data_IF_117912979512
#
_entry.id   IF_117912979512
#
_cell.length_a   1.000
_cell.length_b   1.000
_cell.length_c   1.000
_cell.angle_alpha   90.00
_cell.angle_beta   90.00
_cell.angle_gamma   90.00
#
_symmetry.space_group_name_H-M   'P 1'
#
loop_
_entity.id
_entity.type
_entity.pdbx_description
1 polymer ?
#
# COMPACT_ATOMS: atom_id res chain seq x y z
N UNK A 1 50.37 -48.20 39.76
CA UNK A 1 49.38 -46.88 38.99
C UNK A 1 48.22 -47.45 38.85
N UNK A 2 47.15 -47.13 39.47
CA UNK A 2 45.70 -47.00 38.80
C UNK A 2 45.21 -45.75 38.54
N UNK A 3 44.80 -45.26 37.62
CA UNK A 3 44.49 -44.16 36.67
C UNK A 3 42.43 -44.45 37.06
N UNK A 4 42.11 -43.04 37.89
CA UNK A 4 40.73 -43.32 37.81
C UNK A 4 40.53 -41.93 36.78
N UNK A 5 39.44 -42.58 35.74
CA UNK A 5 38.82 -41.23 35.03
C UNK A 5 37.60 -40.54 35.53
N UNK A 6 37.38 -39.43 35.49
CA UNK A 6 36.50 -38.67 36.40
C UNK A 6 35.66 -38.43 35.24
N UNK A 7 34.24 -39.11 34.67
CA UNK A 7 33.20 -38.59 33.99
C UNK A 7 32.94 -37.43 34.12
N UNK A 8 32.90 -36.27 33.33
CA UNK A 8 31.90 -34.87 33.20
C UNK A 8 30.70 -34.87 33.04
N UNK A 9 29.66 -35.23 33.51
CA UNK A 9 28.38 -35.35 32.23
C UNK A 9 28.12 -33.75 32.25
N UNK A 10 28.18 -33.44 31.31
CA UNK A 10 27.29 -31.48 30.87
C UNK A 10 25.88 -32.18 30.79
N UNK A 11 25.15 -31.33 31.40
CA UNK A 11 23.76 -31.43 31.91
C UNK A 11 23.51 -30.10 30.32
N UNK A 12 23.21 -30.65 28.88
CA UNK A 12 22.52 -29.81 28.17
C UNK A 12 21.03 -29.37 28.38
N UNK A 13 20.93 -28.17 29.07
CA UNK A 13 19.77 -27.62 29.22
C UNK A 13 19.51 -27.01 27.58
N UNK A 14 18.39 -27.64 26.59
CA UNK A 14 17.56 -27.50 25.41
C UNK A 14 16.97 -26.32 26.22
N UNK A 15 17.33 -24.46 26.07
CA UNK A 15 16.58 -23.72 25.43
C UNK A 15 15.58 -23.85 24.23
N UNK A 16 14.01 -24.57 24.62
CA UNK A 16 13.04 -24.11 23.75
C UNK A 16 13.13 -23.19 23.42
N UNK A 17 13.64 -22.60 21.99
CA UNK A 17 13.16 -21.38 21.92
C UNK A 17 11.98 -21.66 21.07
N UNK A 18 10.84 -21.03 22.12
CA UNK A 18 9.67 -20.37 21.76
C UNK A 18 9.75 -19.36 20.83
N UNK A 19 9.82 -19.37 19.15
CA UNK A 19 9.53 -18.61 18.31
C UNK A 19 7.87 -18.24 18.20
N UNK A 20 8.31 -16.80 18.37
CA UNK A 20 7.21 -15.83 18.45
C UNK A 20 5.83 -16.14 17.30
N UNK A 21 5.10 -16.97 17.89
CA UNK A 21 3.75 -17.02 17.21
C UNK A 21 3.23 -15.71 17.21
N UNK A 22 3.08 -14.66 15.99
CA UNK A 22 1.95 -13.86 16.16
C UNK A 22 1.20 -14.87 15.42
N UNK A 23 -0.55 -14.29 15.97
CA UNK A 23 -1.45 -14.71 15.96
C UNK A 23 -2.05 -14.07 14.45
N UNK A 24 -1.56 -14.34 13.17
CA UNK A 24 -1.60 -13.84 11.81
C UNK A 24 -3.28 -13.47 11.84
N UNK A 25 -3.50 -12.60 11.55
CA UNK A 25 -5.07 -11.79 11.26
C UNK A 25 -5.24 -12.59 10.14
N UNK A 26 -6.31 -13.31 9.52
CA UNK A 26 -7.32 -13.95 8.72
C UNK A 26 -8.31 -13.68 8.56
N UNK A 27 -9.20 -12.97 7.80
CA UNK A 27 -10.65 -13.05 7.81
C UNK A 27 -11.26 -14.18 7.37
N UNK A 28 -12.18 -14.96 7.86
CA UNK A 28 -13.34 -15.43 7.13
C UNK A 28 -13.55 -15.41 5.69
N UNK A 29 -13.29 -14.47 4.77
CA UNK A 29 -13.84 -13.81 3.80
C UNK A 29 -13.00 -14.72 3.15
N UNK A 30 -13.80 -15.38 1.78
CA UNK A 30 -14.13 -16.10 0.32
C UNK A 30 -14.07 -15.22 -0.69
N UNK A 31 -12.94 -15.98 -1.32
CA UNK A 31 -12.55 -14.77 -2.82
C UNK A 31 -14.24 -14.85 -3.44
N UNK A 32 -14.36 -13.79 -4.07
CA UNK A 32 -16.38 -13.97 -5.28
C UNK A 32 -15.36 -14.63 -6.07
N UNK A 33 -16.26 -15.88 -6.64
CA UNK A 33 -15.95 -16.13 -8.16
C UNK A 33 -16.28 -15.17 -9.30
N UNK A 34 -15.59 -14.87 -9.55
CA UNK A 34 -16.00 -13.75 -10.82
C UNK A 34 -16.09 -14.30 -12.77
N UNK A 35 -16.87 -14.55 -13.04
CA UNK A 35 -16.79 -15.06 -14.59
C UNK A 35 -16.83 -13.42 -15.12
N UNK A 36 -15.52 -13.40 -16.07
CA UNK A 36 -15.10 -12.05 -17.42
C UNK A 36 -15.22 -12.67 -18.69
N UNK A 37 -16.47 -12.22 -19.20
CA UNK A 37 -16.68 -12.75 -20.51
C UNK A 37 -16.42 -11.13 -21.37
N UNK A 38 -15.57 -11.37 -22.07
CA UNK A 38 -14.81 -10.20 -22.76
C UNK A 38 -14.52 -10.33 -24.55
N UNK A 39 -15.51 -8.87 -25.38
CA UNK A 39 -15.12 -9.41 -26.50
C UNK A 39 -14.79 -8.02 -26.92
N UNK A 40 -13.83 -8.27 -27.65
CA UNK A 40 -12.51 -6.88 -28.73
C UNK A 40 -13.17 -6.85 -30.29
N UNK A 41 -13.48 -6.20 -30.30
CA UNK A 41 -13.93 -6.16 -31.79
C UNK A 41 -12.68 -6.91 -32.66
N UNK A 42 -13.34 -7.49 -34.33
CA UNK A 42 -12.42 -8.09 -35.12
C UNK A 42 -10.93 -7.37 -35.17
N UNK A 43 -10.57 -6.23 -35.44
CA UNK A 43 -9.51 -5.68 -35.74
C UNK A 43 -8.44 -5.78 -33.99
N UNK A 44 -9.12 -5.98 -33.02
CA UNK A 44 -7.94 -6.60 -31.68
C UNK A 44 -8.05 -7.70 -31.25
N UNK A 45 -8.20 -8.65 -32.14
CA UNK A 45 -8.33 -10.14 -31.32
C UNK A 45 -6.73 -10.26 -30.56
N UNK A 46 -6.16 -9.66 -30.88
CA UNK A 46 -4.49 -9.87 -30.35
C UNK A 46 -4.36 -9.04 -29.36
N UNK A 47 -4.81 -8.40 -28.78
CA UNK A 47 -5.36 -7.09 -27.32
C UNK A 47 -6.32 -7.58 -26.87
N UNK A 48 -7.25 -8.94 -27.02
CA UNK A 48 -8.04 -9.01 -26.58
C UNK A 48 -7.25 -9.97 -25.08
N UNK A 49 -6.27 -10.50 -25.56
CA UNK A 49 -5.70 -11.76 -24.37
C UNK A 49 -4.95 -10.48 -23.65
N UNK A 50 -4.75 -9.57 -24.08
CA UNK A 50 -3.69 -8.65 -23.32
C UNK A 50 -4.79 -7.62 -22.21
N UNK A 51 -6.01 -7.24 -22.64
CA UNK A 51 -7.09 -7.04 -21.77
C UNK A 51 -7.79 -7.52 -20.95
N UNK A 52 -7.79 -8.91 -21.32
CA UNK A 52 -8.65 -9.86 -20.59
C UNK A 52 -7.66 -10.27 -19.09
N UNK A 53 -6.08 -10.24 -19.26
CA UNK A 53 -5.01 -10.30 -18.87
C UNK A 53 -4.85 -9.41 -17.61
N UNK A 54 -4.93 -7.99 -17.89
CA UNK A 54 -5.08 -6.98 -16.88
C UNK A 54 -5.95 -6.96 -15.71
N UNK A 55 -7.67 -7.48 -16.53
CA UNK A 55 -8.75 -7.14 -15.60
C UNK A 55 -8.74 -8.51 -14.79
N UNK A 56 -7.98 -9.49 -14.98
CA UNK A 56 -8.46 -10.46 -14.38
C UNK A 56 -7.30 -10.80 -13.57
N UNK A 57 -5.74 -10.27 -13.44
CA UNK A 57 -5.02 -9.78 -13.22
C UNK A 57 -5.02 -8.67 -11.89
N UNK A 58 -5.32 -7.66 -11.95
CA UNK A 58 -6.39 -6.70 -10.82
C UNK A 58 -7.50 -7.11 -10.22
N UNK A 59 -8.07 -7.94 -10.39
CA UNK A 59 -9.38 -8.79 -10.00
C UNK A 59 -8.53 -9.71 -8.85
N UNK A 60 -7.97 -10.61 -9.34
CA UNK A 60 -7.20 -11.71 -8.29
C UNK A 60 -6.20 -11.24 -7.78
N UNK A 61 -5.34 -10.03 -7.95
CA UNK A 61 -4.43 -9.88 -6.88
C UNK A 61 -5.12 -9.16 -5.89
N UNK A 62 -6.26 -8.74 -6.06
CA UNK A 62 -6.71 -7.97 -4.50
C UNK A 62 -7.59 -9.04 -3.35
N UNK A 63 -7.43 -10.15 -4.07
CA UNK A 63 -7.27 -11.68 -2.93
C UNK A 63 -9.09 -11.41 -2.79
N UNK A 64 -9.35 -10.55 -3.17
CA UNK A 64 -11.35 -10.10 -3.39
C UNK A 64 -11.79 -11.07 -4.36
N UNK A 65 -11.40 -11.95 -5.42
CA UNK A 65 -11.78 -11.99 -6.20
C UNK A 65 -11.06 -13.79 -7.02
N UNK A 66 -11.97 -14.62 -6.86
CA UNK A 66 -11.39 -16.00 -7.68
C UNK A 66 -11.57 -16.20 -9.46
N UNK A 67 -10.86 -15.71 -10.05
CA UNK A 67 -11.48 -15.55 -11.61
C UNK A 67 -11.92 -17.43 -12.31
N UNK A 68 -13.02 -17.57 -12.69
CA UNK A 68 -13.51 -19.06 -13.17
C UNK A 68 -12.65 -19.39 -14.91
N UNK A 69 -12.32 -20.31 -15.04
CA UNK A 69 -11.52 -20.32 -15.84
C UNK A 69 -12.99 -20.06 -17.26
N UNK A 70 -12.06 -19.27 -18.32
CA UNK A 70 -13.58 -19.21 -19.71
C UNK A 70 -13.73 -20.30 -20.13
N UNK A 71 -12.63 -21.44 -20.12
CA UNK A 71 -13.32 -23.40 -20.66
C UNK A 71 -14.39 -23.37 -20.19
N UNK A 72 -14.77 -23.33 -18.68
CA UNK A 72 -15.96 -23.52 -18.07
C UNK A 72 -17.78 -22.69 -18.33
N UNK A 73 -17.32 -21.86 -19.05
CA UNK A 73 -18.47 -21.13 -19.93
C UNK A 73 -19.44 -21.64 -20.64
N UNK A 74 -20.78 -21.93 -20.15
CA UNK A 74 -21.64 -22.45 -20.58
C UNK A 74 -22.40 -21.66 -21.70
N UNK A 75 -22.11 -20.07 -21.48
CA UNK A 75 -22.95 -19.49 -22.89
C UNK A 75 -21.80 -18.72 -23.18
N UNK A 76 -21.87 -18.05 -24.69
CA UNK A 76 -21.31 -17.01 -25.43
C UNK A 76 -21.49 -15.83 -24.94
N UNK A 77 -20.62 -15.00 -25.44
CA UNK A 77 -20.79 -13.64 -24.81
C UNK A 77 -22.07 -12.82 -25.74
N UNK A 78 -21.91 -13.17 -27.19
CA UNK A 78 -22.78 -12.04 -27.78
C UNK A 78 -24.90 -13.13 -27.34
N UNK A 79 -24.41 -14.16 -26.56
CA UNK A 79 -25.74 -14.57 -25.93
C UNK A 79 -26.21 -13.89 -24.51
N UNK A 80 -24.74 -13.63 -23.94
CA UNK A 80 -24.94 -13.00 -22.71
C UNK A 80 -25.17 -11.76 -23.10
N UNK A 81 -24.44 -11.39 -23.70
CA UNK A 81 -25.20 -9.73 -24.22
C UNK A 81 -26.12 -9.06 -23.76
N UNK A 82 -27.23 -10.03 -25.20
CA UNK A 82 -28.61 -9.49 -25.09
C UNK A 82 -29.26 -10.19 -23.52
N UNK A 83 -29.37 -11.35 -23.14
CA UNK A 83 -29.74 -11.41 -22.47
C UNK A 83 -29.14 -12.73 -21.74
N UNK A 84 -28.58 -12.36 -20.32
CA UNK A 84 -27.80 -13.40 -19.18
C UNK A 84 -28.77 -14.18 -18.80
N UNK A 85 -28.82 -15.35 -19.61
CA UNK A 85 -29.29 -16.69 -18.45
C UNK A 85 -28.58 -17.01 -16.83
N UNK A 86 -29.29 -16.66 -16.39
CA UNK A 86 -28.53 -16.61 -14.75
C UNK A 86 -28.40 -17.89 -14.34
N UNK A 87 -29.35 -19.12 -15.01
CA UNK A 87 -28.94 -20.59 -14.58
C UNK A 87 -27.60 -21.02 -14.90
N UNK A 88 -27.43 -20.87 -15.95
CA UNK A 88 -25.50 -21.26 -16.14
C UNK A 88 -24.72 -20.62 -15.72
N UNK A 89 -24.69 -19.53 -15.46
CA UNK A 89 -23.47 -19.15 -14.35
C UNK A 89 -23.68 -19.28 -13.06
N UNK A 90 -24.84 -19.93 -12.39
CA UNK A 90 -25.10 -20.40 -11.55
C UNK A 90 -24.37 -21.84 -10.99
N UNK A 91 -24.56 -22.31 -11.96
CA UNK A 91 -24.42 -24.34 -12.74
C UNK A 91 -22.35 -24.23 -11.84
N UNK A 92 -21.92 -22.91 -13.04
CA UNK A 92 -20.43 -23.00 -12.46
C UNK A 92 -20.01 -22.09 -11.06
N UNK A 93 -20.79 -21.97 -10.67
CA UNK A 93 -20.79 -21.25 -9.13
C UNK A 93 -20.48 -19.15 -9.33
N UNK A 94 -20.55 -19.27 -10.53
CA UNK A 94 -20.18 -17.60 -10.43
C UNK A 94 -21.27 -16.94 -9.50
N UNK A 95 -20.19 -15.96 -8.78
CA UNK A 95 -20.66 -15.11 -7.83
C UNK A 95 -21.06 -13.69 -8.54
N UNK A 96 -20.15 -13.20 -9.44
CA UNK A 96 -20.45 -12.30 -10.44
C UNK A 96 -19.79 -12.81 -11.43
N UNK A 97 -20.76 -12.25 -12.56
CA UNK A 97 -20.48 -12.20 -13.88
C UNK A 97 -20.52 -10.59 -14.62
N UNK A 98 -19.15 -10.38 -14.94
CA UNK A 98 -18.66 -9.18 -15.95
C UNK A 98 -18.91 -9.73 -17.63
N UNK A 99 -19.63 -8.62 -17.69
CA UNK A 99 -19.58 -8.82 -19.53
C UNK A 99 -19.04 -7.07 -20.04
N UNK A 100 -17.86 -7.46 -20.90
CA UNK A 100 -17.06 -6.45 -21.46
C UNK A 100 -17.05 -6.33 -23.15
N UNK A 101 -17.65 -5.33 -23.68
CA UNK A 101 -17.40 -5.18 -24.75
C UNK A 101 -16.46 -3.63 -25.38
N UNK A 102 -15.20 -4.61 -25.75
CA UNK A 102 -14.26 -2.89 -26.19
C UNK A 102 -14.16 -3.12 -27.72
N UNK A 103 -14.68 -1.87 -28.34
CA UNK A 103 -14.28 -1.28 -28.91
C UNK A 103 -13.57 0.47 -29.56
N UNK A 104 -12.90 -0.31 -30.56
CA UNK A 104 -12.04 1.15 -31.28
C UNK A 104 -13.05 2.11 -31.55
N UNK A 105 -12.60 3.56 -31.11
CA UNK A 105 -13.20 4.64 -31.80
C UNK A 105 -12.15 5.72 -32.38
N UNK A 106 -12.78 6.48 -33.00
CA UNK A 106 -12.04 7.94 -33.79
C UNK A 106 -10.26 8.50 -32.92
N UNK A 107 -11.26 8.16 -31.66
CA UNK A 107 -10.93 8.82 -30.51
C UNK A 107 -9.60 8.17 -29.78
N UNK A 108 -9.71 7.04 -29.24
CA UNK A 108 -9.49 5.67 -29.19
C UNK A 108 -10.42 4.65 -28.58
N UNK A 109 -10.15 4.48 -27.34
CA UNK A 109 -10.69 2.83 -26.61
C UNK A 109 -12.15 3.42 -26.27
N UNK A 110 -13.43 2.84 -26.73
CA UNK A 110 -14.69 2.41 -25.67
C UNK A 110 -15.19 0.92 -25.26
N UNK A 111 -14.76 0.89 -23.60
CA UNK A 111 -15.12 -0.22 -23.07
C UNK A 111 -16.52 0.17 -22.43
N UNK A 112 -17.99 -0.85 -22.59
CA UNK A 112 -19.15 -1.27 -22.11
C UNK A 112 -19.12 -2.10 -20.70
N UNK A 113 -19.34 -2.02 -20.12
CA UNK A 113 -19.32 -2.78 -19.33
C UNK A 113 -20.94 -3.50 -18.55
N UNK A 114 -21.30 -4.46 -18.35
CA UNK A 114 -22.35 -4.60 -17.47
C UNK A 114 -21.85 -6.13 -16.22
N UNK A 115 -22.29 -5.84 -14.87
CA UNK A 115 -22.18 -6.76 -14.25
C UNK A 115 -23.19 -7.04 -13.75
N UNK A 116 -23.14 -8.29 -13.14
CA UNK A 116 -24.35 -9.16 -12.82
C UNK A 116 -24.19 -10.24 -11.77
N UNK A 117 -25.08 -10.03 -10.61
CA UNK A 117 -25.45 -10.74 -9.56
C UNK A 117 -25.76 -11.90 -10.00
N UNK A 118 -25.44 -13.18 -10.51
CA UNK A 118 -26.41 -14.78 -11.24
C UNK A 118 -27.07 -15.25 -9.76
N UNK A 119 -26.63 -14.92 -8.57
CA UNK A 119 -28.12 -15.51 -7.37
C UNK A 119 -28.75 -14.70 -7.34
N UNK A 120 -28.39 -13.27 -7.14
CA UNK A 120 -30.13 -12.35 -7.27
C UNK A 120 -30.45 -11.84 -8.76
N UNK A 121 -30.36 -12.79 -9.35
CA UNK A 121 -30.72 -12.38 -10.86
C UNK A 121 -30.93 -10.73 -11.07
N UNK A 122 -29.66 -9.97 -10.80
CA UNK A 122 -29.32 -8.37 -10.64
C UNK A 122 -28.78 -8.05 -11.37
N UNK A 123 -28.93 -7.34 -12.80
CA UNK A 123 -27.91 -5.98 -13.22
C UNK A 123 -27.51 -4.87 -11.79
N UNK A 124 -26.14 -5.13 -11.15
CA UNK A 124 -25.71 -4.59 -10.51
C UNK A 124 -25.34 -3.07 -10.90
N UNK A 125 -24.37 -3.19 -12.25
CA UNK A 125 -24.30 -2.06 -13.38
C UNK A 125 -24.09 -1.64 -14.38
N UNK A 126 -24.02 -0.78 -15.27
CA UNK A 126 -24.24 -0.74 -16.55
C UNK A 126 -23.76 0.07 -17.31
N UNK A 127 -22.16 0.62 -17.77
CA UNK A 127 -21.92 1.70 -18.09
C UNK A 127 -20.79 1.44 -19.04
N UNK A 128 -20.30 2.66 -19.52
CA UNK A 128 -19.52 3.09 -20.81
C UNK A 128 -17.96 3.75 -19.88
N UNK A 129 -17.36 3.66 -20.90
CA UNK A 129 -16.11 3.98 -20.47
C UNK A 129 -15.18 4.47 -21.22
N UNK A 130 -14.44 5.52 -21.87
CA UNK A 130 -13.34 5.92 -23.23
C UNK A 130 -12.15 6.36 -22.74
N UNK A 131 -11.07 5.97 -23.48
CA UNK A 131 -9.59 5.98 -23.18
C UNK A 131 -9.74 6.74 -24.40
N UNK A 132 -7.86 7.42 -24.99
CA UNK A 132 -7.25 7.70 -25.57
C UNK A 132 -6.52 6.57 -26.28
N UNK A 133 -6.27 6.59 -27.74
CA UNK A 133 -5.64 5.16 -28.47
C UNK A 133 -4.41 4.49 -27.55
N UNK A 134 -4.13 5.24 -26.97
CA UNK A 134 -2.49 4.86 -26.54
C UNK A 134 -3.00 4.44 -24.80
N UNK A 135 -3.93 4.30 -24.61
CA UNK A 135 -4.87 4.07 -22.76
C UNK A 135 -5.34 2.95 -22.82
N UNK A 136 -5.04 1.59 -23.46
CA UNK A 136 -5.89 0.36 -23.88
C UNK A 136 -5.97 -0.44 -22.24
N UNK A 137 -4.54 -0.40 -21.27
CA UNK A 137 -3.90 -1.00 -20.26
C UNK A 137 -4.73 -0.14 -19.34
N UNK A 138 -4.70 1.54 -19.77
CA UNK A 138 -5.18 1.94 -18.15
C UNK A 138 -6.99 2.43 -18.54
N UNK A 139 -7.59 1.86 -19.49
CA UNK A 139 -9.11 1.24 -19.70
C UNK A 139 -9.04 0.02 -19.24
N UNK A 140 -8.36 -0.95 -19.73
CA UNK A 140 -8.32 -2.30 -18.77
C UNK A 140 -8.49 -2.27 -17.31
N UNK A 141 -7.69 -1.52 -16.29
CA UNK A 141 -7.70 -1.26 -15.11
C UNK A 141 -8.80 -0.66 -14.67
N UNK A 142 -9.24 0.71 -15.37
CA UNK A 142 -11.07 1.36 -14.90
C UNK A 142 -11.76 0.43 -15.25
N UNK A 143 -11.62 -0.84 -16.05
CA UNK A 143 -13.07 -1.51 -16.39
C UNK A 143 -13.00 -2.42 -14.71
N UNK A 144 -11.33 -2.74 -14.70
CA UNK A 144 -11.32 -3.45 -13.29
C UNK A 144 -11.93 -2.64 -12.17
N UNK A 145 -11.60 -1.88 -12.37
CA UNK A 145 -12.25 -0.62 -11.10
C UNK A 145 -13.83 -0.93 -10.88
N UNK A 146 -14.61 -0.68 -11.85
CA UNK A 146 -15.57 -0.44 -12.20
C UNK A 146 -16.27 -2.09 -11.28
N UNK A 147 -15.68 -3.24 -12.22
CA UNK A 147 -15.94 -4.51 -11.77
C UNK A 147 -15.83 -4.85 -10.09
N UNK A 148 -15.07 -4.15 -9.82
CA UNK A 148 -14.56 -4.25 -8.01
C UNK A 148 -15.74 -3.23 -7.27
N UNK A 149 -16.16 -2.53 -8.20
CA UNK A 149 -17.12 -1.31 -6.92
C UNK A 149 -18.21 -2.02 -7.15
N UNK A 150 -19.04 -2.26 -8.36
CA UNK A 150 -20.00 -3.07 -8.68
C UNK A 150 -20.48 -3.81 -7.43
N UNK A 151 -19.03 -5.26 -7.56
CA UNK A 151 -19.66 -6.59 -6.80
C UNK A 151 -19.23 -5.87 -5.17
N UNK A 152 -18.07 -5.24 -4.97
CA UNK A 152 -18.18 -5.07 -3.59
C UNK A 152 -18.52 -3.57 -2.80
N UNK A 153 -19.22 -2.47 -3.40
CA UNK A 153 -19.56 -1.13 -3.11
C UNK A 153 -18.28 -0.32 -2.67
N UNK A 154 -17.15 -0.51 -2.96
CA UNK A 154 -16.00 0.53 -2.21
C UNK A 154 -15.08 0.70 -3.59
N UNK A 155 -14.78 1.51 -3.86
CA UNK A 155 -13.55 1.88 -4.85
C UNK A 155 -12.68 0.98 -5.01
N UNK A 156 -12.57 0.93 -6.87
CA UNK A 156 -11.38 0.22 -7.21
C UNK A 156 -9.75 1.13 -6.75
N UNK A 157 -8.68 0.47 -7.36
CA UNK A 157 -7.20 1.13 -7.43
C UNK A 157 -6.46 0.61 -8.18
N UNK A 158 -6.95 0.35 -9.23
CA UNK A 158 -6.22 -0.76 -10.02
C UNK A 158 -5.47 0.62 -10.99
N UNK A 159 -6.18 1.49 -11.54
CA UNK A 159 -5.57 2.75 -11.84
C UNK A 159 -4.19 3.52 -10.79
N UNK A 160 -3.69 3.06 -10.04
CA UNK A 160 -3.06 3.66 -8.71
C UNK A 160 -1.72 3.49 -8.70
N UNK A 161 -0.84 4.06 -8.17
CA UNK A 161 0.27 3.96 -8.89
C UNK A 161 1.60 3.76 -7.59
N UNK A 162 2.53 3.19 -7.89
CA UNK A 162 3.44 2.96 -6.74
C UNK A 162 4.77 3.80 -6.86
N UNK A 163 5.35 4.42 -5.81
CA UNK A 163 7.03 4.79 -5.78
C UNK A 163 7.82 3.75 -4.55
N UNK A 164 9.03 3.44 -4.95
CA UNK A 164 9.92 2.87 -4.14
C UNK A 164 11.06 3.26 -4.56
N UNK A 165 11.82 3.00 -3.32
CA UNK A 165 13.66 3.45 -3.40
C UNK A 165 13.90 1.94 -3.49
N UNK A 166 14.54 1.88 -5.01
CA UNK A 166 15.94 1.54 -5.30
C UNK A 166 17.32 1.24 -5.14
N UNK A 167 17.93 0.60 -4.26
CA UNK A 167 18.92 1.05 -3.91
C UNK A 167 20.43 0.64 -5.35
N UNK A 168 21.08 1.05 -5.27
CA UNK A 168 22.20 1.04 -6.39
C UNK A 168 23.59 1.37 -5.77
N UNK A 169 24.33 0.45 -5.49
CA UNK A 169 25.64 0.77 -4.57
C UNK A 169 25.62 2.20 -3.21
N UNK A 170 26.31 3.08 -3.41
CA UNK A 170 26.80 4.00 -2.61
C UNK A 170 24.87 5.14 -2.76
N UNK A 171 24.36 4.78 -4.16
CA UNK A 171 23.16 5.85 -4.64
C UNK A 171 21.71 4.80 -4.08
N UNK A 172 20.68 5.86 -4.64
CA UNK A 172 19.69 5.56 -4.69
C UNK A 172 18.83 6.49 -5.70
N UNK A 173 17.76 5.28 -6.55
CA UNK A 173 16.98 6.27 -7.47
C UNK A 173 15.41 5.83 -6.80
N UNK A 174 14.54 6.59 -7.08
CA UNK A 174 13.03 6.79 -7.27
C UNK A 174 12.75 6.22 -8.28
N UNK A 175 11.67 5.27 -8.07
CA UNK A 175 11.38 4.07 -8.94
C UNK A 175 9.66 4.01 -9.28
N UNK A 176 9.46 4.56 -10.23
CA UNK A 176 7.71 4.49 -10.55
C UNK A 176 7.22 3.11 -11.00
N UNK A 177 6.05 2.81 -10.51
CA UNK A 177 5.20 1.26 -11.20
C UNK A 177 4.20 1.71 -11.23
N UNK A 178 3.03 1.17 -12.26
CA UNK A 178 1.58 0.62 -11.60
C UNK A 178 1.33 -0.45 -10.60
N UNK A 179 0.08 -0.33 -10.25
CA UNK A 179 -0.08 -1.24 -9.05
C UNK A 179 0.57 -2.62 -9.12
N UNK A 180 0.41 -2.84 -10.20
CA UNK A 180 0.55 -4.50 -10.64
C UNK A 180 1.99 -4.68 -11.04
N UNK A 181 3.10 -3.71 -10.82
CA UNK A 181 4.53 -3.56 -11.28
C UNK A 181 4.60 -3.33 -12.74
N UNK A 182 3.76 -3.30 -13.75
CA UNK A 182 4.20 -2.67 -14.74
C UNK A 182 4.59 -0.95 -15.18
N UNK A 183 5.49 -0.93 -16.12
CA UNK A 183 6.02 0.49 -16.54
C UNK A 183 6.58 1.01 -15.77
N UNK A 184 7.42 -0.23 -14.68
CA UNK A 184 8.51 -0.12 -14.06
C UNK A 184 9.46 0.93 -14.62
N UNK A 185 10.15 2.22 -14.06
CA UNK A 185 10.97 2.78 -14.48
C UNK A 185 11.42 3.67 -13.43
N UNK A 186 12.79 4.43 -13.23
CA UNK A 186 13.36 5.24 -12.27
C UNK A 186 13.04 6.41 -12.81
N UNK A 187 12.38 7.15 -12.51
CA UNK A 187 11.74 8.89 -12.31
C UNK A 187 12.93 10.13 -11.84
N UNK A 188 13.54 9.92 -10.64
CA UNK A 188 14.56 10.20 -10.47
C UNK A 188 15.64 9.13 -9.58
N UNK A 189 16.99 10.30 -9.99
CA UNK A 189 18.15 9.37 -10.44
C UNK A 189 19.28 9.84 -9.08
N UNK A 190 20.00 9.20 -8.66
CA UNK A 190 21.54 9.59 -7.89
C UNK A 190 21.40 10.27 -6.47
N UNK A 191 20.11 9.86 -5.82
CA UNK A 191 20.77 10.18 -4.67
C UNK A 191 20.94 9.88 -3.66
N UNK A 192 22.16 10.65 -2.97
CA UNK A 192 23.11 10.04 -1.78
C UNK A 192 22.10 8.89 -1.14
N UNK A 193 21.07 9.60 -0.55
CA UNK A 193 20.29 8.76 0.43
C UNK A 193 19.12 9.04 0.09
N UNK A 194 18.20 8.36 -0.02
CA UNK A 194 16.48 8.75 -0.35
C UNK A 194 15.69 7.66 0.65
N UNK A 195 15.41 8.78 1.40
CA UNK A 195 13.85 7.62 2.23
C UNK A 195 12.59 8.46 2.50
N UNK A 196 11.48 7.64 3.21
CA UNK A 196 10.15 8.27 3.01
C UNK A 196 9.35 9.30 2.04
N UNK A 197 9.01 8.62 0.83
CA UNK A 197 8.88 9.59 -0.05
C UNK A 197 7.30 9.58 0.29
N UNK A 198 6.84 10.46 0.08
CA UNK A 198 5.19 10.19 0.15
C UNK A 198 4.40 11.36 -0.90
N UNK A 199 3.45 10.99 -1.45
CA UNK A 199 2.83 11.46 -2.97
C UNK A 199 2.00 12.63 -2.05
N UNK A 200 2.39 13.89 -2.67
CA UNK A 200 1.13 14.88 -2.85
C UNK A 200 -0.61 14.17 -3.48
N UNK A 201 -1.25 14.59 -2.59
CA UNK A 201 -3.01 14.77 -3.42
C UNK A 201 -3.27 14.39 -4.27
N UNK A 202 -2.59 15.27 -5.37
CA UNK A 202 -2.97 15.70 -6.73
C UNK A 202 -2.11 14.39 -7.56
N UNK A 203 -0.89 13.68 -6.90
CA UNK A 203 -0.09 13.17 -7.85
C UNK A 203 0.64 13.39 -8.89
N UNK A 204 1.23 15.10 -8.48
CA UNK A 204 2.40 15.51 -9.40
C UNK A 204 2.99 15.81 -8.69
N UNK A 205 3.71 16.23 -7.14
CA UNK A 205 4.72 15.61 -6.28
C UNK A 205 5.13 14.93 -5.43
N UNK A 206 6.19 14.41 -5.69
CA UNK A 206 6.51 13.96 -4.01
C UNK A 206 7.77 14.63 -2.94
N UNK A 207 7.15 14.51 -1.66
CA UNK A 207 7.93 15.22 -0.84
C UNK A 207 9.02 14.21 -0.05
N UNK A 208 10.09 14.14 0.43
CA UNK A 208 11.41 13.39 0.15
C UNK A 208 12.15 13.47 1.25
N UNK A 209 12.64 12.49 1.89
CA UNK A 209 13.88 12.89 2.71
C UNK A 209 15.28 12.55 1.47
N UNK A 210 16.38 13.51 1.74
CA UNK A 210 17.57 13.05 0.94
C UNK A 210 18.62 13.68 1.51
N UNK A 211 20.01 13.14 1.11
CA UNK A 211 21.22 13.80 1.62
C UNK A 211 21.80 14.62 0.25
N UNK A 212 22.54 15.71 1.03
CA UNK A 212 23.04 16.53 0.19
C UNK A 212 24.02 17.34 0.84
N UNK A 213 25.50 16.74 0.19
CA UNK A 213 26.88 17.27 1.20
C UNK A 213 26.58 16.61 2.80
N UNK A 214 26.35 15.81 2.56
CA UNK A 214 26.07 14.56 4.35
C UNK A 214 25.35 15.53 4.87
N UNK A 215 24.36 16.30 4.42
CA UNK A 215 23.20 17.33 5.35
C UNK A 215 21.73 16.54 5.33
N UNK A 216 20.82 16.22 6.52
CA UNK A 216 19.74 15.67 5.68
C UNK A 216 18.64 16.68 5.32
N UNK A 217 18.03 16.65 4.36
CA UNK A 217 16.85 17.72 3.77
C UNK A 217 15.73 17.23 3.42
N UNK A 218 14.65 18.16 3.63
CA UNK A 218 13.16 17.79 2.64
C UNK A 218 13.18 18.70 1.34
N UNK A 219 12.62 17.43 0.92
CA UNK A 219 12.73 18.41 -0.99
C UNK A 219 11.21 17.86 -1.48
N UNK A 220 10.50 18.96 -2.31
CA UNK A 220 9.51 18.67 -2.65
C UNK A 220 10.27 17.95 -4.37
N UNK A 221 9.97 16.79 -4.46
CA UNK A 221 10.37 16.30 -6.49
C UNK A 221 9.17 16.46 -7.12
N UNK A 222 9.21 17.19 -8.74
CA UNK A 222 8.39 17.21 -9.18
C UNK A 222 8.40 16.05 -10.31
N UNK A 223 6.97 14.96 -10.34
CA UNK A 223 7.37 13.95 -11.15
C UNK A 223 7.75 13.93 -12.36
N UNK A 224 7.14 15.26 -12.93
CA UNK A 224 7.02 15.44 -14.83
C UNK A 224 8.19 16.28 -15.32
N UNK A 225 8.86 16.97 -14.22
CA UNK A 225 10.14 17.86 -14.68
C UNK A 225 11.42 17.32 -14.35
N UNK A 226 11.32 16.35 -12.76
CA UNK A 226 12.69 16.71 -11.92
C UNK A 226 12.76 17.45 -10.99
N UNK A 227 12.13 18.78 -10.94
CA UNK A 227 12.79 19.82 -10.44
C UNK A 227 12.83 19.50 -9.06
N UNK A 228 13.35 19.78 -8.05
CA UNK A 228 13.78 19.36 -6.99
C UNK A 228 13.56 20.84 -6.14
N UNK A 229 12.83 21.06 -5.05
CA UNK A 229 13.21 22.41 -3.97
C UNK A 229 12.51 22.02 -2.64
N UNK A 230 13.89 22.61 -2.20
CA UNK A 230 13.92 22.18 -0.49
C UNK A 230 12.98 23.30 0.10
N UNK A 231 12.31 22.58 0.86
CA UNK A 231 11.44 23.23 2.10
C UNK A 231 11.69 23.00 3.79
N UNK A 232 12.79 22.07 3.85
CA UNK A 232 13.33 21.73 5.23
C UNK A 232 14.83 21.55 5.25
N UNK A 233 15.61 22.67 5.76
CA UNK A 233 16.95 22.31 5.64
C UNK A 233 17.74 22.90 6.93
N UNK A 234 17.30 21.97 8.23
CA UNK A 234 17.74 22.89 9.78
C UNK A 234 18.61 21.97 9.98
N UNK A 235 19.29 22.72 11.22
CA UNK A 235 20.63 21.46 11.81
C UNK A 235 19.82 20.26 12.21
N UNK A 236 20.64 19.56 12.09
CA UNK A 236 20.16 18.20 13.10
C UNK A 236 19.20 17.12 12.02
N UNK A 237 18.37 16.14 12.65
CA UNK A 237 17.23 15.71 11.97
C UNK A 237 16.27 16.13 10.88
N UNK A 238 15.93 16.05 9.70
CA UNK A 238 14.79 16.05 8.72
C UNK A 238 14.60 15.42 8.48
N UNK A 239 13.31 14.77 8.53
CA UNK A 239 12.78 13.49 7.86
C UNK A 239 11.03 12.99 8.14
N UNK A 240 10.78 12.15 7.41
CA UNK A 240 9.76 11.51 7.41
C UNK A 240 8.60 12.85 6.82
N UNK A 241 9.16 13.36 5.94
CA UNK A 241 7.63 14.19 5.62
C UNK A 241 6.21 13.74 5.22
N UNK A 242 5.40 14.08 5.03
CA UNK A 242 3.93 13.50 4.83
C UNK A 242 3.01 14.37 4.52
N UNK A 243 2.44 14.74 3.55
CA UNK A 243 1.38 15.97 3.02
C UNK A 243 0.07 15.69 3.54
N UNK A 244 -0.77 16.26 4.22
CA UNK A 244 -2.05 16.65 4.62
C UNK A 244 -3.15 16.02 3.47
N UNK A 245 -4.03 16.25 3.55
CA UNK A 245 -5.15 14.81 2.82
C UNK A 245 -6.00 15.97 1.71
N UNK A 246 -5.46 17.68 2.27
CA UNK A 246 -6.36 18.23 1.82
C UNK A 246 -4.61 18.79 1.00
N UNK A 247 -4.09 18.56 0.76
CA UNK A 247 -2.28 18.88 0.29
C UNK A 247 -2.16 20.41 0.69
N UNK A 248 -2.64 20.77 1.87
CA UNK A 248 -2.20 22.28 1.92
C UNK A 248 -0.83 22.33 3.21
N UNK A 249 -0.60 21.12 3.79
CA UNK A 249 0.44 20.97 4.88
C UNK A 249 0.94 19.71 4.62
N UNK A 250 2.14 19.76 5.42
CA UNK A 250 3.72 19.16 5.11
C UNK A 250 3.76 18.56 6.95
N UNK A 251 3.42 17.45 7.67
CA UNK A 251 3.91 16.77 8.50
C UNK A 251 5.41 16.52 8.50
N UNK A 252 6.18 16.84 9.35
CA UNK A 252 8.20 16.38 9.17
C UNK A 252 8.21 16.12 10.60
N UNK A 253 9.45 15.12 10.47
CA UNK A 253 10.29 14.72 11.75
C UNK A 253 11.28 16.25 11.84
N UNK A 254 11.67 16.99 12.66
CA UNK A 254 12.61 17.89 12.77
C UNK A 254 13.45 17.69 14.06
N UNK A 255 14.67 17.84 14.36
CA UNK A 255 15.87 18.11 15.25
C UNK A 255 15.96 19.58 15.89
N UNK A 256 15.76 20.62 15.24
CA UNK A 256 16.82 21.98 15.16
C UNK A 256 16.12 22.56 16.38
N UNK A 257 15.18 22.37 17.24
CA UNK A 257 14.86 22.80 18.44
C UNK A 257 15.41 22.06 20.00
N UNK A 258 16.34 21.25 19.67
CA UNK A 258 17.48 20.64 20.85
C UNK A 258 16.36 19.23 21.23
N UNK A 259 15.31 19.12 20.49
CA UNK A 259 14.80 17.82 20.88
C UNK A 259 13.77 17.59 19.50
N UNK A 260 13.68 16.21 19.27
CA UNK A 260 12.88 15.80 18.03
C UNK A 260 11.23 15.91 17.84
N UNK A 261 11.17 16.75 17.14
CA UNK A 261 9.24 16.71 17.62
C UNK A 261 8.72 16.97 16.17
N UNK A 262 7.45 16.45 16.50
CA UNK A 262 6.82 17.07 14.75
C UNK A 262 6.82 18.66 14.27
N UNK A 263 6.70 18.80 13.57
CA UNK A 263 6.50 19.64 12.59
C UNK A 263 5.38 19.73 11.72
N UNK A 264 4.59 21.48 11.35
CA UNK A 264 3.93 21.38 10.37
C UNK A 264 4.19 22.41 9.83
N UNK A 265 4.61 22.11 8.42
CA UNK A 265 4.84 23.40 7.39
C UNK A 265 3.56 23.32 6.37
N UNK A 266 3.29 24.93 6.38
CA UNK A 266 2.27 25.45 5.45
C UNK A 266 2.49 25.60 4.11
N UNK A 267 2.30 24.71 3.17
CA UNK A 267 2.73 25.21 1.94
C UNK A 267 2.59 26.41 1.23
N UNK A 268 1.05 26.79 1.66
CA UNK A 268 0.62 28.04 0.89
C UNK A 268 1.80 28.98 1.49
N UNK A 269 1.84 29.37 2.62
CA UNK A 269 2.44 30.66 3.44
C UNK A 269 4.15 30.41 3.25
N UNK A 270 4.99 29.02 3.19
CA UNK A 270 5.93 28.83 3.72
C UNK A 270 6.51 29.14 4.85
N UNK A 271 5.69 28.12 5.96
CA UNK A 271 6.03 28.75 7.34
C UNK A 271 5.92 27.35 7.95
N UNK A 272 6.99 27.23 8.57
CA UNK A 272 7.20 26.00 9.53
C UNK A 272 6.31 26.79 11.06
N UNK A 273 5.46 25.57 11.37
CA UNK A 273 5.39 25.84 12.93
C UNK A 273 5.12 23.84 14.19
N UNK A 274 5.50 24.26 15.04
CA UNK A 274 5.92 23.26 15.79
C UNK A 274 5.04 22.18 16.69
N UNK A 275 4.71 21.20 16.30
CA UNK A 275 2.87 20.35 16.56
C UNK A 275 3.36 20.05 18.05
N UNK A 276 4.50 19.01 18.46
CA UNK A 276 4.66 18.21 19.39
C UNK A 276 6.26 19.34 20.32
N UNK A 277 5.70 19.39 21.79
CA UNK A 277 6.51 19.83 22.57
C UNK A 277 7.17 19.02 23.94
N UNK A 278 7.36 17.41 24.04
CA UNK A 278 7.63 16.99 24.73
C UNK A 278 8.35 16.87 25.00
N UNK A 279 9.24 16.43 25.79
CA UNK A 279 10.49 15.90 26.79
C UNK A 279 10.87 14.84 25.48
N UNK A 280 10.30 13.83 25.30
CA UNK A 280 10.08 12.52 24.62
C UNK A 280 10.98 12.88 23.01
N UNK A 281 11.30 12.11 22.56
CA UNK A 281 11.05 11.92 20.71
C UNK A 281 9.84 11.44 20.37
N UNK A 282 9.78 12.35 19.43
CA UNK A 282 8.53 12.23 18.57
C UNK A 282 9.04 12.42 17.20
N UNK A 283 8.10 11.37 16.55
CA UNK A 283 9.01 10.89 15.00
C UNK A 283 7.85 10.27 13.78
N UNK A 284 8.00 10.14 12.61
CA UNK A 284 7.17 9.82 11.71
C UNK A 284 5.71 10.15 12.04
N UNK A 285 5.03 11.16 11.58
CA UNK A 285 3.86 11.62 11.80
C UNK A 285 2.84 10.81 10.54
N UNK A 286 1.80 10.89 10.35
CA UNK A 286 0.96 10.79 10.00
C UNK A 286 -0.43 11.45 10.06
N UNK A 287 -1.35 12.12 9.07
CA UNK A 287 -2.52 12.78 8.87
C UNK A 287 -3.66 11.12 9.01
N UNK A 288 -4.70 11.87 9.61
CA UNK A 288 -5.90 11.50 9.70
C UNK A 288 -6.40 11.62 8.69
N UNK A 289 -6.89 11.11 7.85
CA UNK A 289 -8.02 11.39 6.11
C UNK A 289 -8.45 12.77 6.70
N UNK A 290 -9.41 12.91 7.72
CA UNK A 290 -10.09 13.84 8.18
C UNK A 290 -9.72 15.48 8.19
N UNK A 291 -8.24 15.33 8.58
CA UNK A 291 -7.02 16.32 8.80
C UNK A 291 -7.05 16.66 10.10
N UNK A 292 -7.90 16.18 11.08
CA UNK A 292 -7.91 16.13 12.41
C UNK A 292 -7.01 15.76 13.52
N UNK A 293 -6.43 14.96 12.99
CA UNK A 293 -5.59 14.76 13.87
C UNK A 293 -4.18 14.01 13.12
N UNK A 294 -3.32 13.70 13.75
CA UNK A 294 -1.59 13.05 13.71
C UNK A 294 -1.62 12.27 14.46
N UNK A 295 -1.18 10.78 14.07
CA UNK A 295 -0.83 10.01 14.92
C UNK A 295 0.58 10.01 14.61
N UNK A 296 2.08 9.60 15.03
CA UNK A 296 3.46 9.60 15.50
C UNK A 296 3.85 8.64 16.40
N UNK A 297 4.99 8.28 16.14
CA UNK A 297 6.05 7.75 17.57
C UNK A 297 6.30 8.10 18.02
N UNK A 298 5.85 8.10 19.42
CA UNK A 298 6.74 8.83 20.69
C UNK A 298 6.83 7.41 22.03
N UNK A 299 8.09 8.06 22.19
CA UNK A 299 9.12 7.39 23.15
C UNK A 299 8.70 7.62 24.92
N UNK A 300 7.78 8.10 24.86
CA UNK A 300 7.33 9.04 26.20
C UNK A 300 6.87 8.40 26.92
N UNK A 301 6.73 7.00 27.31
CA UNK A 301 6.21 5.94 27.89
C UNK A 301 7.31 5.05 27.78
N UNK A 302 8.60 5.34 27.70
CA UNK A 302 9.93 4.60 27.64
C UNK A 302 10.00 4.13 26.64
N UNK A 303 9.20 3.47 26.05
CA UNK A 303 9.59 2.51 24.46
C UNK A 303 8.85 3.54 23.71
N UNK A 304 9.32 3.55 22.10
CA UNK A 304 8.77 3.95 20.77
C UNK A 304 7.48 3.63 21.00
N UNK A 305 6.52 3.96 21.01
CA UNK A 305 4.65 3.92 20.72
C UNK A 305 4.22 4.64 19.85
N UNK A 306 2.72 4.52 19.53
CA UNK A 306 2.23 5.24 18.23
C UNK A 306 1.12 5.78 19.32
N UNK A 307 1.07 7.19 19.43
CA UNK A 307 0.11 8.16 19.33
C UNK A 307 -0.39 9.15 18.48
N UNK A 308 -1.49 9.50 19.09
CA UNK A 308 -2.38 10.39 18.08
C UNK A 308 -2.22 11.72 19.02
N UNK A 309 -2.49 12.99 18.34
CA UNK A 309 -2.86 14.25 18.56
C UNK A 309 -3.37 15.18 17.82
N UNK A 310 -4.77 16.16 18.83
CA UNK A 310 -5.67 16.56 17.40
C UNK A 310 -4.77 18.03 17.01
N UNK A 311 -5.12 18.04 15.80
CA UNK A 311 -4.10 19.25 15.00
C UNK A 311 -4.74 20.66 15.90
N UNK A 312 -6.29 20.48 16.57
CA UNK A 312 -6.41 21.51 17.16
C UNK A 312 -5.27 21.82 18.51
N UNK A 313 -4.96 20.80 18.89
CA UNK A 313 -4.07 20.79 20.47
C UNK A 313 -4.43 20.17 20.93
N UNK A 314 -4.24 19.82 22.43
CA UNK A 314 -4.05 18.97 23.30
C UNK A 314 -3.69 18.23 23.90
N UNK A 315 -3.75 17.01 24.76
CA UNK A 315 -2.62 15.94 25.13
C UNK A 315 -2.58 14.85 23.85
N UNK A 316 -1.47 14.43 23.84
CA UNK A 316 -1.59 13.25 22.73
C UNK A 316 -2.25 12.27 23.43
N UNK A 317 -2.78 11.08 22.69
CA UNK A 317 -2.95 9.66 23.19
C UNK A 317 -2.52 8.37 22.86
N UNK A 318 -2.53 7.40 23.80
CA UNK A 318 -1.64 6.13 22.75
C UNK A 318 -2.57 5.65 22.37
N UNK A 319 -2.17 5.28 21.42
CA UNK A 319 -2.77 4.21 20.87
C UNK A 319 -2.19 2.39 20.18
N UNK A 320 -1.39 2.34 20.60
CA UNK A 320 -0.89 1.16 20.12
C UNK A 320 -0.22 0.40 21.88
N UNK A 321 -1.12 -0.42 22.15
CA UNK A 321 -1.20 -0.95 23.81
C UNK A 321 -1.00 -2.26 23.66
N UNK A 322 -0.26 -2.75 22.43
CA UNK A 322 0.99 -4.03 22.59
C UNK A 322 1.61 -4.16 21.40
N UNK A 323 2.39 -5.02 22.05
CA UNK A 323 4.07 -4.80 21.51
C UNK A 323 4.83 -3.90 22.31
N UNK A 324 6.34 -4.54 22.25
CA UNK A 324 7.01 -3.84 22.99
C UNK A 324 7.73 -2.21 22.07
N UNK A 325 7.61 -2.59 21.24
CA UNK A 325 7.83 -1.22 20.17
C UNK A 325 7.57 -1.25 18.71
N UNK A 326 6.89 -0.12 18.49
CA UNK A 326 5.65 0.11 17.35
C UNK A 326 5.74 1.66 17.14
N UNK A 327 6.54 1.34 15.41
CA UNK A 327 6.98 2.29 14.85
C UNK A 327 5.99 2.85 13.18
N UNK A 328 7.03 3.71 12.68
CA UNK A 328 6.03 3.82 11.54
C UNK A 328 4.60 3.92 10.97
N UNK A 329 4.10 4.35 11.69
CA UNK A 329 2.50 4.36 11.90
C UNK A 329 1.90 5.18 10.79
N UNK A 330 1.01 4.56 9.89
CA UNK A 330 0.66 5.22 8.78
C UNK A 330 -0.97 4.91 8.64
N UNK A 331 -1.91 6.61 8.50
CA UNK A 331 -3.42 6.25 8.76
C UNK A 331 -3.93 5.48 7.32
N UNK A 332 -5.04 4.66 7.94
CA UNK A 332 -5.97 4.50 6.78
C UNK A 332 -6.61 5.46 5.69
N UNK A 333 -6.72 5.62 4.74
CA UNK A 333 -7.24 6.51 3.98
C UNK A 333 -8.99 6.40 4.30
N UNK A 334 -9.51 4.99 4.94
CA UNK A 334 -10.85 5.44 4.92
C UNK A 334 -10.81 5.84 6.63
N UNK A 335 -9.86 6.09 7.36
CA UNK A 335 -9.84 6.56 8.70
C UNK A 335 -10.00 5.74 9.95
N UNK A 336 -10.76 4.47 9.34
CA UNK A 336 -10.75 3.70 10.87
C UNK A 336 -9.83 2.81 11.26
N UNK A 337 -8.18 2.59 10.62
CA UNK A 337 -7.56 1.70 11.46
C UNK A 337 -5.73 2.73 10.64
N UNK A 338 -5.06 2.20 11.64
CA UNK A 338 -3.70 2.65 11.47
C UNK A 338 -3.29 2.00 11.51
N UNK A 339 -1.95 1.53 10.58
CA UNK A 339 -0.92 0.54 9.90
C UNK A 339 0.43 0.74 10.83
N UNK A 340 1.28 -0.32 11.74
CA UNK A 340 1.79 0.34 11.90
C UNK A 340 3.10 -1.09 11.83
N UNK A 341 4.35 -0.76 12.19
CA UNK A 341 5.53 -1.92 12.36
C UNK A 341 5.29 -2.11 14.21
N UNK A 342 5.25 -3.67 14.19
CA UNK A 342 4.84 -4.05 15.84
C UNK A 342 6.36 -4.87 15.90
N UNK A 343 7.17 -4.64 17.25
CA UNK A 343 8.24 -5.95 17.33
C UNK A 343 6.90 -6.38 18.61
N UNK A 344 7.30 -7.81 18.80
CA UNK A 344 6.67 -8.40 19.46
C UNK A 344 7.40 -9.83 20.05
N UNK A 345 8.71 -10.25 21.04
CA UNK A 345 9.15 -11.38 21.33
C UNK A 345 10.19 -11.19 19.89
N UNK A 346 10.93 -10.35 19.46
CA UNK A 346 12.06 -9.86 18.69
C UNK A 346 11.73 -10.45 17.19
N UNK A 347 10.60 -10.47 16.96
CA UNK A 347 10.02 -10.35 15.71
C UNK A 347 9.06 -9.39 15.22
N UNK A 348 9.43 -8.89 13.77
CA UNK A 348 8.53 -7.79 13.02
C UNK A 348 7.27 -8.32 12.64
N UNK A 349 6.54 -7.74 12.77
CA UNK A 349 5.15 -7.71 12.50
C UNK A 349 4.62 -6.22 11.10
N UNK A 350 3.66 -6.70 10.35
CA UNK A 350 3.27 -5.69 9.91
C UNK A 350 1.38 -5.78 10.52
N UNK A 351 1.23 -4.66 11.58
CA UNK A 351 0.13 -4.60 12.30
C UNK A 351 -1.12 -3.95 11.49
N UNK A 352 -2.12 -3.41 12.23
CA UNK A 352 -3.22 -2.69 11.99
C UNK A 352 -3.91 -2.52 12.60
N UNK A 353 -4.02 -1.27 13.95
CA UNK A 353 -4.97 -0.91 14.97
C UNK A 353 -5.79 0.32 14.52
N UNK A 354 -7.16 0.03 15.06
CA UNK A 354 -8.09 1.32 15.67
C UNK A 354 -7.69 2.33 16.06
N UNK A 355 -8.15 3.71 15.64
CA UNK A 355 -7.29 4.81 16.27
C UNK A 355 -7.40 4.80 17.84
N UNK A 356 -8.69 4.50 18.42
CA UNK A 356 -8.73 4.16 19.60
C UNK A 356 -8.17 3.55 20.73
N UNK A 357 -7.11 2.70 19.83
CA UNK A 357 -5.98 1.30 20.35
C UNK A 357 -6.97 0.55 20.32
N UNK A 358 -7.81 -0.10 20.28
CA UNK A 358 -8.40 -1.34 19.69
C UNK A 358 -8.52 -2.55 18.48
N UNK A 359 -8.39 -3.66 18.88
CA UNK A 359 -8.51 -4.55 17.89
C UNK A 359 -7.56 -4.53 16.95
N UNK A 360 -6.21 -4.59 17.46
CA UNK A 360 -4.65 -4.84 16.54
C UNK A 360 -4.70 -6.18 15.85
N UNK A 361 -4.41 -6.02 14.84
CA UNK A 361 -4.58 -7.10 13.65
C UNK A 361 -2.64 -7.04 13.14
N UNK A 362 -1.86 -8.52 13.62
CA UNK A 362 -1.46 -8.55 12.44
C UNK A 362 -1.63 -9.29 11.54
N UNK A 363 -0.83 -8.88 10.24
CA UNK A 363 -1.36 -9.26 9.09
C UNK A 363 -0.12 -10.11 8.45
N UNK A 364 1.02 -9.64 8.65
CA UNK A 364 2.25 -10.48 8.08
C UNK A 364 3.79 -10.31 8.75
N UNK A 365 4.58 -11.07 8.71
CA UNK A 365 5.70 -10.97 9.56
C UNK A 365 6.88 -11.34 8.85
N UNK A 366 7.70 -10.85 9.30
CA UNK A 366 9.58 -10.60 8.83
C UNK A 366 10.84 -10.75 9.35
N UNK A 367 11.66 -10.74 8.53
CA UNK A 367 12.82 -10.10 8.80
C UNK A 367 12.62 -8.55 8.23
N UNK A 368 12.98 -7.65 9.06
CA UNK A 368 12.80 -6.33 9.07
C UNK A 368 12.27 -5.87 8.02
N UNK A 369 11.34 -5.87 8.72
CA UNK A 369 9.53 -5.36 8.09
C UNK A 369 9.59 -3.81 8.50
N UNK A 370 9.65 -3.37 7.51
CA UNK A 370 9.35 -1.54 7.35
C UNK A 370 8.32 -1.16 6.63
N UNK A 371 8.61 0.31 6.47
CA UNK A 371 7.87 1.03 5.67
C UNK A 371 6.31 1.20 5.03
N UNK A 372 5.69 0.43 5.96
CA UNK A 372 3.98 0.25 5.47
C UNK A 372 3.26 1.41 4.69
N UNK A 373 2.53 1.61 3.58
CA UNK A 373 1.67 2.44 2.99
C UNK A 373 0.26 1.69 2.51
N UNK A 374 -0.21 2.40 2.69
CA UNK A 374 -2.03 1.74 1.72
C UNK A 374 -2.13 1.92 0.80
N UNK A 375 -3.06 1.08 0.04
CA UNK A 375 -3.92 1.26 -1.32
C UNK A 375 -4.96 2.94 -1.35
N UNK A 376 -5.19 3.78 -1.89
CA UNK A 376 -6.13 4.28 -1.81
C UNK A 376 -7.20 4.20 -1.17
N UNK A 377 -8.10 2.88 -1.77
CA UNK A 377 -9.03 2.29 -0.99
C UNK A 377 -9.21 1.93 0.50
N UNK A 378 -7.77 1.91 0.81
CA UNK A 378 -7.88 0.91 2.27
C UNK A 378 -7.87 -0.36 2.19
N UNK A 379 -7.81 -1.02 1.55
CA UNK A 379 -7.95 -2.70 1.27
C UNK A 379 -6.59 -3.25 0.96
N UNK A 380 -5.37 -2.49 0.55
CA UNK A 380 -4.00 -3.33 0.63
C UNK A 380 -2.98 -2.11 1.27
N UNK A 381 -2.11 -3.63 1.90
CA UNK A 381 -0.95 -2.55 2.46
C UNK A 381 0.50 -3.23 1.65
N UNK A 382 1.32 -1.97 1.46
CA UNK A 382 2.31 -2.26 1.36
C UNK A 382 3.43 -2.32 2.19
N UNK A 383 4.32 -3.07 2.43
CA UNK A 383 5.57 -3.20 3.36
C UNK A 383 6.39 -3.50 2.57
N UNK A 384 8.19 -2.71 3.11
CA UNK A 384 9.29 -3.90 2.86
C UNK A 384 10.04 -4.94 4.01
N UNK A 385 10.20 -5.88 3.49
CA UNK A 385 10.71 -6.84 3.99
C UNK A 385 11.71 -7.77 3.72
N UNK A 386 12.80 -7.98 4.50
CA UNK A 386 14.12 -8.92 3.90
C UNK A 386 13.70 -10.35 3.94
N UNK A 387 14.15 -10.66 2.64
CA UNK A 387 14.29 -12.14 2.48
C UNK A 387 15.29 -12.74 1.75
N UNK A 388 16.04 -13.79 2.17
CA UNK A 388 17.68 -14.24 1.98
C UNK A 388 18.49 -12.48 1.23
N UNK A 389 18.75 -12.14 2.60
CA UNK A 389 19.15 -10.54 2.00
C UNK A 389 18.72 -9.79 1.46
N UNK A 390 18.17 -9.67 0.71
CA UNK A 390 17.25 -8.89 -0.25
C UNK A 390 15.90 -8.53 0.09
N UNK A 391 16.44 -7.17 0.25
CA UNK A 391 15.03 -6.26 0.73
C UNK A 391 13.65 -5.91 -0.42
N UNK A 392 12.27 -6.26 -0.41
CA UNK A 392 11.54 -6.51 -1.24
C UNK A 392 10.32 -5.65 -0.96
N UNK A 393 9.59 -5.31 -1.44
CA UNK A 393 8.53 -4.68 -1.21
C UNK A 393 7.27 -5.76 -1.93
N UNK A 394 6.56 -5.74 -1.28
CA UNK A 394 5.64 -6.27 -0.56
C UNK A 394 4.07 -6.04 -0.52
N UNK A 395 3.30 -6.77 -0.98
CA UNK A 395 1.86 -6.53 -0.62
C UNK A 395 0.61 -7.59 0.08
N UNK A 396 0.03 -7.14 1.21
CA UNK A 396 -0.94 -7.51 1.95
C UNK A 396 -2.39 -7.35 1.93
N UNK A 397 -3.37 -8.20 1.62
CA UNK A 397 -5.02 -7.24 2.39
C UNK A 397 -4.97 -6.76 3.84
N UNK A 398 -5.76 -6.23 3.58
CA UNK A 398 -6.01 -5.55 5.59
C UNK A 398 -6.70 -6.10 5.98
N UNK A 399 -7.30 -6.95 5.74
CA UNK A 399 -8.15 -7.84 6.44
C UNK A 399 -8.13 -9.23 6.82
N UNK A 400 -6.48 -9.92 6.07
CA UNK A 400 -5.87 -10.78 6.53
C UNK A 400 -5.80 -11.41 5.15
N UNK A 401 -4.33 -11.95 4.80
CA UNK A 401 -4.83 -12.69 3.28
C UNK A 401 -3.41 -13.25 3.25
N UNK A 402 -2.87 -13.50 1.71
CA UNK A 402 -1.40 -14.16 1.55
C UNK A 402 -0.57 -12.92 1.09
N UNK A 403 0.59 -13.00 1.69
CA UNK A 403 1.69 -11.57 1.36
C UNK A 403 2.09 -11.73 -0.13
N UNK A 404 2.25 -10.75 -0.88
CA UNK A 404 2.80 -11.52 -2.52
C UNK A 404 4.28 -10.36 -2.53
N UNK A 405 5.30 -10.52 -3.23
CA UNK A 405 5.52 -9.33 -3.90
C UNK A 405 6.04 -8.90 -4.75
N UNK A 406 5.73 -7.70 -4.61
CA UNK A 406 5.59 -7.13 -6.26
C UNK A 406 7.15 -6.17 -6.89
N UNK A 407 8.02 -6.22 -6.38
CA UNK A 407 9.21 -5.81 -6.88
C UNK A 407 10.04 -6.88 -7.03
N UNK A 408 10.91 -7.31 -8.43
CA UNK A 408 11.73 -8.08 -9.07
C UNK A 408 12.66 -9.00 -7.69
N UNK A 409 13.04 -9.99 -7.60
CA UNK A 409 13.95 -10.45 -6.76
C UNK A 409 15.83 -10.07 -6.67
N UNK A 410 15.72 -9.58 -7.85
CA UNK A 410 17.37 -9.02 -8.02
C UNK A 410 17.96 -7.76 -7.68
N UNK A 411 17.04 -6.96 -6.97
CA UNK A 411 16.72 -5.41 -6.21
C UNK A 411 16.54 -5.52 -5.29
N UNK A 412 17.37 -4.76 -4.50
CA UNK A 412 17.19 -3.85 -3.17
C UNK A 412 15.79 -2.69 -3.04
N UNK A 413 14.58 -3.15 -3.27
CA UNK A 413 13.81 -1.97 -2.95
C UNK A 413 12.56 -1.98 -1.75
N UNK A 414 12.72 -0.67 -1.37
CA UNK A 414 12.14 0.14 0.22
C UNK A 414 11.60 1.36 -0.21
N UNK A 415 10.81 1.33 1.25
CA UNK A 415 10.21 2.71 1.10
C UNK A 415 9.07 3.02 0.04
N UNK A 416 8.14 1.89 0.01
CA UNK A 416 7.22 2.52 -1.26
C UNK A 416 6.20 3.51 -0.30
N UNK A 417 6.02 3.87 -1.42
CA UNK A 417 4.52 5.09 -1.18
C UNK A 417 3.30 4.75 -2.01
N UNK A 418 2.45 4.41 -1.81
CA UNK A 418 1.14 4.36 -2.88
C UNK A 418 0.50 5.50 -3.20
N UNK A 419 0.28 5.49 -4.41
CA UNK A 419 -0.08 7.06 -4.86
C UNK A 419 -1.43 7.30 -4.25
N UNK A 420 -1.95 8.62 -4.12
CA UNK A 420 -3.67 9.27 -2.89
C UNK A 420 -4.31 9.15 -4.89
N UNK A 421 -5.39 8.40 -5.01
CA UNK A 421 -6.65 8.61 -5.55
C UNK A 421 -5.58 8.15 -7.37
#
# INVERSE_FOLDING_TARGET
MRFTVILFISLFASFLSHAAEFDIYQSTYKPLKVAIVLEAGQAAGHKQSMVYGVIKNDLTSSQSFAAIDPMAFLASFQESWEKVEYGDWRIIGADIVALCNFSETDKGWRAEIKVHDPFRAKLLTSVVVESSTAALRTLSHRVADQIYSAALGIPGYFTSHILYVQKRGEYSDLVYMDQDGANNQPVGKNFTLLLSPDWSPDGRQVALNTYVGNHPRLEFFDLRTGARNAFGNFKGLNSTPEFSHDGRYVAATLSHSGNTDIHIYDIKNATWSRFTNHKGIDTTPTWSPDGKWIAFVSNRSGQPQVYRKKVSGGRAQLVSTQGSYNTSPVWSPMGDRIAMISLKNWSYAVATVRPDGQDIRYLATGERVESPSWSPNGQMLLYSAEKHRVRRVYRVPSWGGREEPITPPNIDASDAAWSRH
#
